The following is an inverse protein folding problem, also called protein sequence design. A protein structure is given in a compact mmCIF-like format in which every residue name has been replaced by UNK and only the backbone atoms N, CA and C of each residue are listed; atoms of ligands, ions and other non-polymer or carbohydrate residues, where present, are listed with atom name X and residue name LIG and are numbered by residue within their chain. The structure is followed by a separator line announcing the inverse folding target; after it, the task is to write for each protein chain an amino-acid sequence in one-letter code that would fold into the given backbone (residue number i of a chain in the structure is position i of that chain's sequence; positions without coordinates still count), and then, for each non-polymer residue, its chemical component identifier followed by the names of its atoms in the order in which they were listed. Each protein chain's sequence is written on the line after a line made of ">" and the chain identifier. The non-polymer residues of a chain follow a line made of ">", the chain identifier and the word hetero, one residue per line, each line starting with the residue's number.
data_IF_284432416964
#
_entry.id   IF_284432416964
#
_cell.length_a   1.000
_cell.length_b   1.000
_cell.length_c   1.000
_cell.angle_alpha   90.00
_cell.angle_beta   90.00
_cell.angle_gamma   90.00
#
_symmetry.space_group_name_H-M   'P 1'
#
loop_
_entity.id
_entity.type
_entity.pdbx_description
1 polymer ?
#
# COMPACT_ATOMS: atom_id res chain seq x y z
N UNK A 1 80.31 59.26 20.06
CA UNK A 1 79.31 59.84 19.70
C UNK A 1 79.17 58.70 18.35
N UNK A 2 77.94 58.04 17.92
CA UNK A 2 77.73 56.61 17.75
C UNK A 2 77.50 56.69 16.10
N UNK A 3 78.69 56.38 15.78
CA UNK A 3 78.55 55.86 14.10
C UNK A 3 77.13 54.67 14.09
N UNK A 4 76.24 55.25 13.63
CA UNK A 4 74.99 53.97 13.13
C UNK A 4 75.24 54.20 11.58
N UNK A 5 75.99 53.91 10.64
CA UNK A 5 76.07 53.38 9.03
C UNK A 5 75.08 53.22 8.80
N UNK A 6 74.33 53.97 7.80
CA UNK A 6 73.06 53.23 6.44
C UNK A 6 73.70 51.83 5.58
N UNK A 7 73.20 50.92 5.96
CA UNK A 7 73.43 49.38 4.67
C UNK A 7 72.52 49.46 3.98
N UNK A 8 72.99 49.58 2.93
CA UNK A 8 72.59 49.80 1.72
C UNK A 8 71.36 49.38 1.14
N UNK A 9 70.86 50.42 0.38
CA UNK A 9 69.87 49.47 -0.29
C UNK A 9 69.64 48.77 -1.66
N UNK A 10 70.44 48.45 -2.20
CA UNK A 10 71.28 47.20 -3.24
C UNK A 10 70.54 46.09 -2.72
N UNK A 11 71.00 45.66 -1.33
CA UNK A 11 70.84 44.48 -0.69
C UNK A 11 69.28 44.29 -0.68
N UNK A 12 68.58 44.91 0.10
CA UNK A 12 67.32 44.87 0.39
C UNK A 12 66.48 44.75 -1.52
N UNK A 13 66.94 45.32 -2.15
CA UNK A 13 66.45 45.36 -3.62
C UNK A 13 66.15 44.15 -4.05
N UNK A 14 68.00 43.26 -3.82
CA UNK A 14 67.86 41.73 -3.79
C UNK A 14 67.54 40.70 -3.20
N UNK A 15 66.79 41.28 -2.09
CA UNK A 15 66.23 40.18 -1.23
C UNK A 15 64.48 40.25 -1.50
N UNK A 16 63.77 41.54 -1.66
CA UNK A 16 62.92 41.71 -2.70
C UNK A 16 62.58 41.07 -3.10
N UNK A 17 63.37 41.00 -4.81
CA UNK A 17 63.08 40.56 -5.57
C UNK A 17 62.89 39.27 -5.46
N UNK A 18 63.71 38.47 -4.61
CA UNK A 18 63.84 37.03 -4.42
C UNK A 18 62.54 36.55 -3.61
N UNK A 19 62.21 37.63 -2.98
CA UNK A 19 61.08 36.77 -2.24
C UNK A 19 59.57 37.46 -3.18
N UNK A 20 59.66 38.53 -3.95
CA UNK A 20 58.43 38.67 -5.06
C UNK A 20 57.42 37.64 -5.39
N UNK A 21 58.66 36.31 -5.48
CA UNK A 21 57.66 35.08 -5.90
C UNK A 21 57.39 33.97 -4.94
N UNK A 22 58.08 34.17 -3.82
CA UNK A 22 58.03 33.37 -2.54
C UNK A 22 56.97 33.27 -2.39
N UNK A 23 55.65 32.94 -2.53
CA UNK A 23 54.14 32.52 -1.91
C UNK A 23 54.40 31.00 -1.55
N UNK A 24 54.80 30.85 0.07
CA UNK A 24 54.13 29.45 0.47
C UNK A 24 53.24 29.07 0.77
N UNK A 25 52.38 28.62 -0.60
CA UNK A 25 51.27 28.05 -1.09
C UNK A 25 50.94 26.92 -0.65
N UNK A 26 51.16 26.72 0.47
CA UNK A 26 50.42 25.66 1.49
C UNK A 26 49.22 25.50 1.43
N UNK A 27 48.69 24.91 -0.09
CA UNK A 27 47.25 24.61 0.20
C UNK A 27 46.97 23.77 1.74
N UNK A 28 46.29 24.04 2.27
CA UNK A 28 45.76 22.64 3.30
C UNK A 28 45.23 21.11 2.97
N UNK A 29 46.40 20.88 2.61
CA UNK A 29 45.74 19.73 1.90
C UNK A 29 45.73 17.87 3.26
N UNK A 30 44.96 17.34 3.06
CA UNK A 30 44.89 16.22 4.52
C UNK A 30 46.20 15.41 4.05
N UNK A 31 46.94 15.28 5.10
CA UNK A 31 48.40 14.33 5.14
C UNK A 31 47.77 13.33 4.20
N UNK A 32 48.31 12.80 3.56
CA UNK A 32 48.27 10.72 3.03
C UNK A 32 47.92 10.37 4.01
N UNK A 33 46.82 9.09 4.06
CA UNK A 33 46.23 8.22 4.71
C UNK A 33 47.77 7.03 4.87
N UNK A 34 48.19 7.24 6.17
CA UNK A 34 49.26 6.26 6.36
C UNK A 34 48.61 4.87 6.66
N UNK A 35 48.97 3.96 6.02
CA UNK A 35 48.61 2.28 6.19
C UNK A 35 49.30 1.26 6.97
N UNK A 36 49.38 1.32 8.24
CA UNK A 36 50.57 0.45 9.06
C UNK A 36 50.62 -1.35 8.45
N UNK A 37 49.78 -1.55 7.42
CA UNK A 37 49.77 -3.01 7.30
C UNK A 37 49.75 -3.09 5.88
N UNK A 38 50.74 -2.04 4.86
CA UNK A 38 51.27 -1.78 3.75
C UNK A 38 52.69 -1.45 4.12
N UNK A 39 52.82 -0.86 5.28
CA UNK A 39 54.63 -0.66 5.68
C UNK A 39 55.44 -1.81 6.07
N UNK A 40 56.52 -1.64 5.39
CA UNK A 40 57.79 -2.76 5.16
C UNK A 40 58.62 -2.48 6.64
N UNK A 41 58.76 -1.90 7.47
CA UNK A 41 59.37 -1.88 8.67
C UNK A 41 58.29 -2.39 9.66
N UNK A 42 57.20 -2.81 9.68
CA UNK A 42 56.29 -3.45 10.58
C UNK A 42 55.71 -4.69 10.41
N UNK A 43 56.59 -5.12 9.14
CA UNK A 43 56.30 -6.52 8.41
C UNK A 43 56.04 -7.73 9.41
N UNK A 44 57.61 -7.37 10.50
CA UNK A 44 58.21 -8.59 11.00
C UNK A 44 56.84 -8.35 12.55
N UNK A 45 56.37 -7.48 13.00
CA UNK A 45 55.17 -7.76 13.60
C UNK A 45 54.01 -8.21 13.01
N UNK A 46 53.80 -8.05 11.80
CA UNK A 46 52.04 -8.16 11.37
C UNK A 46 52.66 -10.00 10.80
N UNK A 47 53.87 -10.33 10.80
CA UNK A 47 53.53 -11.93 10.59
C UNK A 47 54.06 -12.82 11.62
N UNK A 48 54.05 -11.85 13.33
CA UNK A 48 53.29 -12.69 14.21
C UNK A 48 52.31 -13.46 14.46
N UNK A 49 52.49 -14.87 14.35
CA UNK A 49 50.68 -15.49 14.44
C UNK A 49 49.97 -15.63 15.33
N UNK A 50 50.06 -14.56 16.40
CA UNK A 50 49.43 -14.19 17.07
C UNK A 50 48.37 -12.46 16.37
N UNK A 51 49.21 -11.45 15.71
CA UNK A 51 48.16 -10.71 15.79
C UNK A 51 47.70 -11.09 13.90
N UNK A 52 48.76 -12.24 13.20
CA UNK A 52 47.77 -12.75 11.96
C UNK A 52 46.36 -13.46 12.80
N UNK A 53 46.18 -14.06 13.24
CA UNK A 53 45.02 -14.53 13.49
C UNK A 53 43.99 -13.47 14.16
N UNK A 54 44.43 -12.56 14.96
CA UNK A 54 43.38 -11.50 15.31
C UNK A 54 43.50 -10.69 13.54
N UNK A 55 44.28 -9.98 12.85
CA UNK A 55 44.04 -9.77 11.78
C UNK A 55 42.93 -10.72 10.81
N UNK A 56 43.32 -11.56 11.01
CA UNK A 56 42.55 -12.89 9.86
C UNK A 56 40.33 -12.81 10.73
N UNK A 57 40.68 -12.93 12.11
CA UNK A 57 39.93 -12.92 12.42
C UNK A 57 38.91 -11.24 12.50
N UNK A 58 39.19 -10.11 12.31
CA UNK A 58 38.83 -8.95 12.07
C UNK A 58 38.84 -8.80 10.04
N UNK A 59 38.86 -9.45 9.58
CA UNK A 59 38.83 -9.83 8.09
C UNK A 59 39.77 -8.86 7.34
N UNK A 60 40.71 -8.03 8.10
CA UNK A 60 42.10 -7.37 7.11
C UNK A 60 42.65 -8.09 6.80
N UNK A 61 42.90 -9.71 6.82
CA UNK A 61 44.01 -10.43 6.12
C UNK A 61 43.07 -11.81 5.72
N UNK A 62 43.28 -11.99 4.56
CA UNK A 62 42.97 -13.46 4.32
C UNK A 62 43.14 -14.83 5.18
N UNK A 63 42.60 -15.74 4.74
CA UNK A 63 43.27 -17.26 5.30
C UNK A 63 44.66 -17.23 4.80
N UNK A 64 45.14 -17.06 3.52
CA UNK A 64 46.61 -16.42 3.00
C UNK A 64 47.79 -15.95 3.44
N UNK A 65 47.02 -14.69 4.63
CA UNK A 65 48.06 -14.27 5.12
C UNK A 65 47.93 -12.42 4.04
N UNK A 66 47.12 -12.87 2.95
CA UNK A 66 47.20 -11.51 2.08
C UNK A 66 46.27 -10.09 2.83
N UNK A 67 46.22 -9.02 2.27
CA UNK A 67 45.97 -7.56 3.48
C UNK A 67 44.55 -7.90 2.02
N UNK A 68 43.44 -7.71 3.22
CA UNK A 68 42.23 -7.52 2.20
C UNK A 68 42.23 -5.90 1.87
N UNK A 69 41.86 -5.53 0.65
CA UNK A 69 41.35 -4.39 0.26
C UNK A 69 40.25 -3.99 0.12
N UNK A 70 39.34 -3.88 1.40
CA UNK A 70 37.97 -3.40 1.54
C UNK A 70 37.03 -2.12 0.49
N UNK A 71 37.75 -1.24 0.02
CA UNK A 71 37.83 0.25 -1.21
C UNK A 71 37.56 -1.06 -2.39
N UNK A 72 38.03 -2.00 -2.64
CA UNK A 72 37.57 -2.73 -4.06
C UNK A 72 36.29 -3.86 -3.35
N UNK A 73 35.86 -4.09 -2.46
CA UNK A 73 34.65 -5.05 -2.12
C UNK A 73 33.63 -4.22 -1.93
N UNK A 74 33.79 -2.63 -1.49
CA UNK A 74 32.59 -1.88 -1.09
C UNK A 74 31.66 -1.69 -2.12
N UNK A 75 31.90 -1.89 -3.42
CA UNK A 75 31.03 -1.53 -4.74
C UNK A 75 30.16 -3.23 -4.75
N UNK A 76 30.97 -4.15 -4.50
CA UNK A 76 30.17 -5.52 -4.22
C UNK A 76 29.17 -5.75 -3.15
N UNK A 77 29.98 -5.06 -1.88
CA UNK A 77 29.28 -5.46 -0.80
C UNK A 77 27.48 -4.41 -1.07
N UNK A 78 28.02 -2.77 -1.65
CA UNK A 78 26.89 -2.10 -2.17
C UNK A 78 25.28 -3.02 -2.87
N UNK A 79 26.06 -3.67 -3.80
CA UNK A 79 25.29 -4.36 -4.55
C UNK A 79 24.26 -5.42 -3.87
N UNK A 80 25.02 -6.28 -2.98
CA UNK A 80 24.44 -7.09 -2.14
C UNK A 80 23.70 -6.87 -1.26
N UNK A 81 23.81 -5.36 -0.26
CA UNK A 81 23.19 -4.45 0.41
C UNK A 81 21.37 -3.97 -0.23
N UNK A 82 21.98 -3.62 -1.76
CA UNK A 82 20.74 -3.37 -2.43
C UNK A 82 19.81 -4.13 -2.96
N UNK A 83 20.55 -5.69 -2.95
CA UNK A 83 19.94 -6.82 -3.67
C UNK A 83 18.87 -7.23 -2.44
N UNK A 84 19.57 -7.09 -1.09
CA UNK A 84 19.40 -7.71 0.05
C UNK A 84 17.93 -7.05 0.41
N UNK A 85 17.40 -5.51 0.51
CA UNK A 85 16.94 -4.46 0.81
C UNK A 85 15.55 -4.73 -0.66
N UNK A 86 15.92 -5.18 -1.67
CA UNK A 86 14.81 -5.48 -3.13
C UNK A 86 14.43 -6.91 -2.50
N UNK A 87 14.93 -7.92 -2.37
CA UNK A 87 14.04 -8.61 -1.85
C UNK A 87 13.57 -8.86 -0.61
N UNK A 88 14.15 -7.90 0.60
CA UNK A 88 12.89 -8.02 1.86
C UNK A 88 12.03 -7.19 1.28
N UNK A 89 11.87 -6.41 0.53
CA UNK A 89 10.41 -5.52 0.01
C UNK A 89 9.94 -6.44 -0.75
N UNK A 90 10.32 -6.97 -1.27
CA UNK A 90 9.29 -8.25 -2.47
C UNK A 90 8.52 -9.29 -1.56
N UNK A 91 9.21 -10.00 -0.80
CA UNK A 91 8.54 -10.71 0.24
C UNK A 91 7.59 -10.06 0.87
N UNK A 92 7.60 -9.18 1.63
CA UNK A 92 7.16 -7.87 2.17
C UNK A 92 5.68 -8.07 1.64
N UNK A 93 5.87 -7.36 0.43
CA UNK A 93 4.54 -7.17 -0.43
C UNK A 93 3.58 -8.54 -1.01
N UNK A 94 4.34 -9.60 -1.20
CA UNK A 94 4.15 -11.12 -1.66
C UNK A 94 3.17 -11.07 -0.26
N UNK A 95 3.70 -11.22 1.01
CA UNK A 95 2.82 -11.87 2.13
C UNK A 95 2.05 -10.97 2.46
N UNK A 96 1.92 -9.42 2.31
CA UNK A 96 0.73 -8.82 2.45
C UNK A 96 -0.35 -8.82 1.31
N UNK A 97 0.17 -8.72 0.04
CA UNK A 97 -0.86 -9.53 -0.56
C UNK A 97 -1.37 -10.91 -0.41
N UNK A 98 -1.11 -11.96 -0.09
CA UNK A 98 -1.32 -13.22 0.52
C UNK A 98 -2.41 -12.89 1.39
N UNK A 99 -2.43 -11.88 2.39
CA UNK A 99 -2.91 -11.88 3.49
C UNK A 99 -4.23 -11.11 3.30
N UNK A 100 -3.97 -10.14 2.10
CA UNK A 100 -5.35 -9.22 1.74
C UNK A 100 -5.90 -9.91 0.91
N UNK A 101 -5.63 -11.42 0.36
CA UNK A 101 -6.36 -11.96 -0.21
C UNK A 101 -7.34 -12.97 0.43
N UNK A 102 -6.47 -13.05 1.54
CA UNK A 102 -7.00 -14.15 2.47
C UNK A 102 -8.43 -13.48 3.19
N UNK A 103 -8.27 -12.12 3.66
CA UNK A 103 -9.25 -11.23 4.17
C UNK A 103 -10.59 -11.37 3.02
N UNK A 104 -10.25 -10.86 2.04
CA UNK A 104 -10.88 -10.45 1.27
C UNK A 104 -12.17 -11.45 0.30
N UNK A 105 -11.36 -12.82 0.92
CA UNK A 105 -12.02 -14.33 0.32
C UNK A 105 -13.10 -14.83 1.48
N UNK A 106 -12.50 -14.24 2.84
CA UNK A 106 -12.67 -14.73 4.11
C UNK A 106 -14.60 -13.75 4.09
N UNK A 107 -14.34 -12.60 4.08
CA UNK A 107 -15.48 -11.49 3.85
C UNK A 107 -16.69 -11.82 2.25
N UNK A 108 -15.95 -12.38 1.33
CA UNK A 108 -16.53 -12.51 0.22
C UNK A 108 -17.62 -13.96 0.78
N UNK A 109 -16.86 -14.94 1.88
CA UNK A 109 -17.96 -15.97 2.13
C UNK A 109 -18.79 -15.66 3.42
N UNK A 110 -18.31 -14.87 4.19
CA UNK A 110 -19.33 -14.50 4.86
C UNK A 110 -20.43 -13.40 4.46
N UNK A 111 -20.62 -12.77 3.31
CA UNK A 111 -21.43 -12.12 2.58
C UNK A 111 -22.50 -12.75 2.22
N UNK A 112 -21.82 -13.81 1.22
CA UNK A 112 -22.20 -14.92 0.95
C UNK A 112 -23.69 -15.41 1.88
N UNK A 113 -22.47 -16.03 3.09
CA UNK A 113 -23.87 -16.66 4.14
C UNK A 113 -24.91 -15.61 4.76
N UNK A 114 -24.27 -14.36 4.57
CA UNK A 114 -25.76 -13.39 5.44
C UNK A 114 -26.70 -13.55 4.42
N UNK A 115 -26.42 -13.19 2.82
CA UNK A 115 -27.14 -13.48 1.85
C UNK A 115 -27.59 -14.46 1.98
N UNK A 116 -27.61 -15.29 2.04
CA UNK A 116 -28.36 -16.72 2.00
C UNK A 116 -29.35 -16.83 3.53
N UNK A 117 -28.87 -16.49 4.59
CA UNK A 117 -29.68 -16.23 5.82
C UNK A 117 -30.96 -15.53 5.46
N UNK A 118 -30.32 -13.89 5.38
CA UNK A 118 -31.88 -12.97 4.67
C UNK A 118 -32.41 -13.58 3.69
N UNK A 119 -31.99 -14.31 2.70
CA UNK A 119 -32.91 -14.90 1.75
C UNK A 119 -34.03 -15.79 2.70
N UNK A 120 -33.36 -17.16 3.14
CA UNK A 120 -34.11 -18.05 3.79
C UNK A 120 -35.01 -17.32 4.67
N UNK A 121 -34.55 -16.33 5.70
CA UNK A 121 -35.82 -15.70 6.71
C UNK A 121 -36.69 -15.10 5.33
N UNK A 122 -36.26 -14.47 4.55
CA UNK A 122 -37.50 -13.78 3.72
C UNK A 122 -38.31 -14.44 3.09
N UNK A 123 -37.80 -15.95 2.89
CA UNK A 123 -39.06 -16.74 2.21
C UNK A 123 -39.58 -17.50 3.30
N UNK A 124 -38.96 -17.53 4.46
CA UNK A 124 -39.75 -18.21 5.62
C UNK A 124 -40.99 -17.05 5.87
N UNK A 125 -40.99 -15.93 5.53
CA UNK A 125 -41.78 -14.70 6.49
C UNK A 125 -43.14 -14.86 5.31
N UNK A 126 -42.66 -15.49 3.86
CA UNK A 126 -43.32 -14.86 2.25
C UNK A 126 -44.19 -16.54 2.54
N UNK A 127 -43.94 -17.40 3.13
CA UNK A 127 -44.81 -18.35 3.25
C UNK A 127 -45.37 -18.79 4.53
N UNK A 128 -44.99 -17.92 5.61
CA UNK A 128 -46.25 -17.97 6.67
C UNK A 128 -47.10 -16.79 6.51
N UNK A 129 -46.81 -15.87 5.70
CA UNK A 129 -47.56 -14.46 5.43
C UNK A 129 -49.04 -15.34 4.41
N UNK A 130 -48.59 -16.76 3.53
CA UNK A 130 -48.75 -17.09 2.17
C UNK A 130 -49.82 -18.17 3.35
N UNK A 131 -50.08 -19.00 4.09
CA UNK A 131 -50.58 -19.60 4.94
C UNK A 131 -51.20 -18.95 5.56
N UNK A 132 -51.14 -18.06 6.34
CA UNK A 132 -51.95 -17.11 7.41
C UNK A 132 -53.38 -16.01 5.94
N UNK A 133 -53.11 -15.70 5.02
CA UNK A 133 -53.84 -15.72 3.83
C UNK A 133 -54.71 -16.44 3.50
N UNK A 134 -54.03 -17.91 3.63
CA UNK A 134 -54.65 -19.31 3.01
C UNK A 134 -56.05 -19.92 4.01
N UNK A 135 -55.47 -19.44 5.49
CA UNK A 135 -56.58 -19.55 6.22
C UNK A 135 -57.67 -18.05 6.79
N UNK A 136 -57.03 -16.77 6.43
CA UNK A 136 -58.26 -16.21 6.48
C UNK A 136 -59.12 -15.95 5.62
N UNK A 137 -58.92 -16.39 4.40
CA UNK A 137 -59.56 -16.50 3.28
C UNK A 137 -60.64 -18.36 3.08
N UNK A 138 -60.04 -19.48 4.10
CA UNK A 138 -60.72 -20.56 4.40
C UNK A 138 -61.89 -19.97 5.53
N UNK A 139 -61.42 -19.13 6.67
CA UNK A 139 -62.35 -18.75 7.44
C UNK A 139 -63.34 -17.74 6.99
N UNK A 140 -63.07 -16.85 6.34
CA UNK A 140 -64.35 -15.78 5.23
C UNK A 140 -65.00 -16.58 4.46
N UNK A 141 -64.53 -17.94 3.79
CA UNK A 141 -65.48 -18.65 2.96
C UNK A 141 -66.27 -19.67 3.92
N UNK A 142 -65.98 -19.95 4.78
CA UNK A 142 -66.72 -21.04 5.49
C UNK A 142 -67.49 -19.94 6.60
N UNK A 143 -67.22 -18.65 7.06
CA UNK A 143 -68.50 -17.53 7.38
C UNK A 143 -69.40 -17.18 6.25
N UNK A 144 -68.83 -17.29 5.21
CA UNK A 144 -70.29 -16.60 4.32
C UNK A 144 -70.47 -17.93 3.82
N UNK A 145 -70.07 -19.01 3.74
CA UNK A 145 -70.94 -20.41 3.58
C UNK A 145 -72.20 -20.62 4.78
N UNK A 146 -71.65 -20.51 5.88
CA UNK A 146 -72.64 -20.30 7.12
C UNK A 146 -73.78 -19.36 7.14
N UNK A 147 -73.05 -18.15 6.91
CA UNK A 147 -74.28 -17.21 6.73
C UNK A 147 -75.52 -17.43 5.34
N UNK A 148 -74.77 -18.25 4.31
CA UNK A 148 -75.50 -18.36 3.36
C UNK A 148 -76.46 -19.48 3.62
N UNK A 149 -76.14 -20.81 4.98
CA UNK A 149 -76.69 -21.49 5.11
C UNK A 149 -78.00 -20.96 5.90
N UNK A 150 -77.81 -20.01 6.22
CA UNK A 150 -78.82 -19.39 7.38
C UNK A 150 -79.86 -18.60 6.58
N UNK A 151 -79.18 -18.05 5.59
CA UNK A 151 -79.91 -17.39 4.67
C UNK A 151 -81.25 -18.10 4.06
N UNK A 152 -81.00 -19.64 3.32
CA UNK A 152 -81.07 -20.59 2.81
C UNK A 152 -82.32 -21.10 3.87
N UNK A 153 -81.90 -21.56 5.29
CA UNK A 153 -83.23 -21.71 6.39
C UNK A 153 -84.05 -21.07 6.66
N UNK A 154 -84.17 -19.40 6.42
CA UNK A 154 -84.65 -18.55 6.54
C UNK A 154 -85.51 -18.45 5.77
N UNK A 155 -84.81 -18.62 4.43
CA UNK A 155 -85.70 -18.69 2.60
C UNK A 155 -86.97 -19.73 2.73
N UNK A 156 -87.24 -20.52 3.79
CA UNK A 156 -88.29 -21.78 3.82
C UNK A 156 -89.32 -21.22 4.70
N UNK A 157 -89.25 -20.10 4.99
CA UNK A 157 -90.65 -19.36 5.54
C UNK A 157 -90.93 -18.32 5.14
N UNK A 158 -91.96 -17.39 4.96
CA UNK A 158 -92.10 -16.43 3.91
C UNK A 158 -91.75 -16.36 2.57
N UNK A 159 -92.72 -16.93 1.98
CA UNK A 159 -93.37 -16.08 0.42
C UNK A 159 -93.78 -14.48 1.06
N UNK A 160 -93.10 -13.56 0.69
CA UNK A 160 -93.92 -11.98 0.67
C UNK A 160 -93.20 -11.05 0.23
N UNK A 161 -93.29 -10.63 -1.46
CA UNK A 161 -92.64 -9.12 -2.12
C UNK A 161 -92.10 -8.13 -1.31
N UNK A 162 -91.30 -7.66 -2.22
CA UNK A 162 -91.26 -6.27 -2.60
C UNK A 162 -90.35 -5.35 -1.99
N UNK A 163 -89.70 -4.88 -2.91
CA UNK A 163 -88.86 -3.41 -2.46
C UNK A 163 -87.40 -3.04 -3.20
N UNK A 164 -87.57 -2.52 -4.64
CA UNK A 164 -86.61 -1.70 -4.85
C UNK A 164 -86.22 -0.64 -3.89
N UNK A 165 -84.44 -0.60 -4.22
CA UNK A 165 -84.32 0.99 -4.55
C UNK A 165 -82.91 0.67 -4.77
N UNK A 166 -82.44 1.08 -5.81
CA UNK A 166 -80.92 1.89 -6.02
C UNK A 166 -80.21 2.68 -5.30
N UNK A 167 -79.43 2.84 -4.79
CA UNK A 167 -78.71 3.83 -5.03
C UNK A 167 -76.80 3.16 -4.44
N UNK A 168 -75.89 4.07 -5.10
CA UNK A 168 -74.57 3.96 -4.89
C UNK A 168 -73.50 3.59 -4.14
N UNK A 169 -72.36 3.11 -4.17
CA UNK A 169 -71.09 3.37 -3.98
C UNK A 169 -69.72 2.43 -4.68
N UNK A 170 -70.09 2.64 -6.29
CA UNK A 170 -69.16 3.26 -7.10
C UNK A 170 -67.80 4.36 -6.48
N UNK A 171 -66.42 4.06 -6.06
CA UNK A 171 -65.89 5.02 -5.54
C UNK A 171 -64.91 4.67 -4.59
N UNK A 172 -63.75 3.92 -3.93
CA UNK A 172 -62.59 4.18 -3.48
C UNK A 172 -61.75 2.48 -3.48
N UNK A 173 -61.43 2.55 -4.16
CA UNK A 173 -60.40 1.31 -4.39
C UNK A 173 -59.24 1.46 -5.45
N UNK A 174 -58.88 2.96 -5.63
CA UNK A 174 -58.02 3.25 -6.48
C UNK A 174 -57.18 4.32 -6.61
N UNK A 175 -56.60 4.17 -5.32
CA UNK A 175 -55.62 5.22 -5.21
C UNK A 175 -54.90 4.93 -3.90
N UNK A 176 -54.39 3.85 -3.74
CA UNK A 176 -52.98 3.32 -2.85
C UNK A 176 -52.61 2.39 -3.40
N UNK A 177 -51.83 2.02 -4.27
CA UNK A 177 -50.84 0.67 -5.07
C UNK A 177 -50.04 2.13 -5.66
N UNK A 178 -49.82 3.16 -6.30
CA UNK A 178 -48.56 4.20 -6.37
C UNK A 178 -48.17 4.73 -5.68
N UNK A 179 -47.59 4.40 -4.68
CA UNK A 179 -47.01 5.28 -3.35
C UNK A 179 -45.67 4.64 -2.36
N UNK A 180 -45.42 3.42 -2.90
CA UNK A 180 -44.31 2.31 -2.76
C UNK A 180 -43.55 1.75 -3.74
N UNK A 181 -43.47 2.19 -4.79
CA UNK A 181 -42.08 2.06 -5.73
C UNK A 181 -41.26 3.78 -5.81
N UNK A 182 -40.37 4.15 -4.64
CA UNK A 182 -39.69 5.01 -4.55
C UNK A 182 -38.85 5.05 -3.23
N UNK A 183 -38.37 3.84 -3.00
CA UNK A 183 -37.28 4.05 -1.98
C UNK A 183 -36.19 3.97 -2.84
N UNK A 184 -35.68 4.77 -3.18
CA UNK A 184 -34.11 4.84 -3.88
C UNK A 184 -33.02 5.39 -2.56
N UNK A 185 -32.44 3.54 -2.48
CA UNK A 185 -31.41 3.61 -1.65
C UNK A 185 -30.40 3.94 -2.45
N UNK A 186 -30.13 5.31 -2.40
CA UNK A 186 -29.12 6.23 -2.40
C UNK A 186 -28.35 5.88 -1.62
N UNK A 187 -27.44 4.50 -1.15
CA UNK A 187 -26.12 4.39 -0.55
C UNK A 187 -25.65 3.24 -1.53
N UNK A 188 -25.36 3.37 -2.57
CA UNK A 188 -24.34 2.73 -3.89
C UNK A 188 -23.42 3.70 -4.35
N UNK A 189 -23.02 4.11 -3.29
CA UNK A 189 -21.52 5.17 -4.11
C UNK A 189 -20.36 3.99 -4.23
N UNK A 190 -19.86 3.50 -5.68
CA UNK A 190 -18.83 2.90 -6.20
C UNK A 190 -18.08 3.81 -5.78
N UNK A 191 -17.31 3.82 -4.52
CA UNK A 191 -15.96 4.33 -4.65
C UNK A 191 -15.33 4.32 -5.55
N UNK A 192 -15.19 5.12 -6.52
CA UNK A 192 -14.80 4.93 -7.78
C UNK A 192 -12.87 5.28 -7.68
N UNK A 193 -12.38 4.01 -8.61
CA UNK A 193 -11.16 3.88 -7.97
C UNK A 193 -10.05 5.06 -9.06
N UNK A 194 -9.56 5.73 -8.12
CA UNK A 194 -8.64 7.01 -8.37
C UNK A 194 -7.53 6.02 -8.45
N UNK A 195 -7.07 6.02 -9.72
CA UNK A 195 -6.04 5.54 -10.20
C UNK A 195 -5.21 6.99 -10.47
N UNK A 196 -4.26 7.51 -9.63
CA UNK A 196 -3.22 8.57 -10.01
C UNK A 196 -2.87 8.26 -8.91
N UNK A 197 -1.05 8.12 -8.66
CA UNK A 197 -0.01 8.77 -9.53
C UNK A 197 0.91 7.48 -10.14
N UNK A 198 1.24 7.72 -11.77
CA UNK A 198 2.38 6.66 -12.40
C UNK A 198 2.97 7.95 -12.95
N UNK A 199 3.54 9.23 -12.89
CA UNK A 199 4.36 9.94 -13.76
C UNK A 199 5.68 10.34 -12.90
N UNK A 200 6.78 10.04 -12.62
CA UNK A 200 7.78 10.63 -13.09
C UNK A 200 9.20 9.91 -13.71
N UNK A 201 8.81 9.87 -15.02
CA UNK A 201 9.75 10.05 -15.95
C UNK A 201 10.04 11.33 -17.00
N UNK A 202 11.44 11.67 -16.17
CA UNK A 202 12.15 11.90 -17.18
C UNK A 202 13.40 13.49 -16.66
N UNK A 203 14.30 13.25 -16.13
CA UNK A 203 15.45 13.98 -16.41
C UNK A 203 16.36 12.62 -17.23
N UNK A 204 16.70 13.02 -18.05
CA UNK A 204 17.60 12.79 -19.21
C UNK A 204 18.71 12.78 -18.87
N UNK A 205 19.48 12.78 -18.46
CA UNK A 205 20.91 12.73 -18.54
C UNK A 205 21.68 11.91 -19.61
N UNK A 206 21.99 12.64 -20.74
CA UNK A 206 22.11 12.39 -21.86
C UNK A 206 23.88 12.30 -21.21
N UNK A 207 24.47 10.78 -21.74
CA UNK A 207 25.78 10.51 -21.82
C UNK A 207 26.20 9.54 -23.64
N UNK A 208 26.44 10.54 -24.59
CA UNK A 208 27.44 10.35 -25.58
C UNK A 208 28.32 9.15 -25.50
N UNK A 209 28.66 7.70 -25.35
CA UNK A 209 29.80 7.42 -25.66
C UNK A 209 29.89 6.72 -27.08
N UNK A 210 30.69 7.59 -28.09
CA UNK A 210 31.08 7.22 -29.73
C UNK A 210 31.83 5.56 -29.65
N UNK A 211 31.25 5.03 -30.58
CA UNK A 211 32.25 3.24 -31.01
C UNK A 211 33.17 4.17 -31.67
N UNK A 212 34.53 4.08 -31.24
CA UNK A 212 35.71 3.82 -31.97
C UNK A 212 35.54 2.40 -32.44
N UNK A 213 35.51 2.13 -33.59
CA UNK A 213 36.70 0.94 -34.28
C UNK A 213 38.19 0.70 -34.42
N UNK A 214 38.70 0.55 -33.61
CA UNK A 214 39.95 0.36 -34.57
C UNK A 214 40.29 -0.85 -34.28
N UNK A 215 41.24 -0.96 -35.23
CA UNK A 215 42.44 -1.81 -36.15
C UNK A 215 42.77 -2.97 -35.20
#
# INVERSE_FOLDING_TARGET
>A
MSSRGRTQPKEKHKVEERERGFEVRSAPAPLPRYDALRDTNLRQYFESKTVQKYLQKMGWVDKEGKIVDLDKFRGKLNIIEQEFKYAEKTEFWRLKEEEEMRRTHQARRERALEEAKKLERANRIREENRIRRGIISAVKNQSSHELKKLTHDIGKTKVVESGKDEQEKEGRREQEQEKEKEGYDEDFSPEEDVHEDTEEADEAGGFFVTQHPGD
#
